data_IF_348103652680
#
_entry.id   IF_348103652680
#
_cell.length_a   1.000
_cell.length_b   1.000
_cell.length_c   1.000
_cell.angle_alpha   90.00
_cell.angle_beta   90.00
_cell.angle_gamma   90.00
#
_symmetry.space_group_name_H-M   'P 1'
#
loop_
_entity.id
_entity.type
_entity.pdbx_description
1 polymer ?
#
# COMPACT_ATOMS: atom_id res chain seq x y z
N UNK A 1 -25.09 -0.76 12.06
CA UNK A 1 -23.62 -0.43 12.85
C UNK A 1 -22.55 -0.11 11.84
N UNK A 2 -21.71 0.94 12.49
CA UNK A 2 -21.14 1.66 11.15
C UNK A 2 -20.01 1.49 10.39
N UNK A 3 -19.82 1.46 9.47
CA UNK A 3 -18.43 0.70 8.19
C UNK A 3 -17.56 1.48 8.81
N UNK A 4 -17.14 2.49 9.88
CA UNK A 4 -16.27 2.54 10.22
C UNK A 4 -15.92 1.14 11.57
N UNK A 5 -16.56 0.84 12.54
CA UNK A 5 -16.30 -0.33 12.92
C UNK A 5 -15.44 -1.38 12.30
N UNK A 6 -16.77 -1.68 11.91
CA UNK A 6 -16.46 -2.89 10.32
C UNK A 6 -14.99 -2.94 9.87
N UNK A 7 -14.56 -1.75 9.52
CA UNK A 7 -13.25 -1.68 8.78
C UNK A 7 -12.41 -1.49 9.73
N UNK A 8 -12.01 -0.91 10.76
CA UNK A 8 -11.12 -0.90 11.68
C UNK A 8 -10.88 -2.36 12.89
N UNK A 9 -11.94 -2.80 12.53
CA UNK A 9 -12.42 -4.59 13.23
C UNK A 9 -11.26 -5.64 12.27
N UNK A 10 -11.79 -5.52 11.12
CA UNK A 10 -11.15 -6.17 9.83
C UNK A 10 -9.76 -5.88 9.65
N UNK A 11 -9.50 -4.34 9.55
CA UNK A 11 -7.92 -3.67 9.48
C UNK A 11 -7.00 -4.43 10.81
N UNK A 12 -7.50 -4.61 12.05
CA UNK A 12 -6.51 -5.04 13.13
C UNK A 12 -7.16 -7.00 12.98
N UNK A 13 -7.76 -7.31 12.25
CA UNK A 13 -7.55 -8.93 12.01
C UNK A 13 -6.54 -8.91 11.51
N UNK A 14 -6.31 -8.64 9.89
CA UNK A 14 -5.38 -8.82 9.08
C UNK A 14 -4.44 -8.25 9.35
N UNK A 15 -4.27 -6.96 10.17
CA UNK A 15 -2.68 -6.75 10.53
C UNK A 15 -2.24 -7.51 11.79
N UNK A 16 -3.37 -8.36 12.59
CA UNK A 16 -2.48 -9.37 13.99
C UNK A 16 -2.11 -10.88 12.96
N UNK A 17 -2.38 -10.97 11.63
CA UNK A 17 -1.76 -12.25 11.37
C UNK A 17 -0.46 -11.53 10.61
N UNK A 18 0.17 -10.42 10.73
CA UNK A 18 1.11 -9.91 10.15
C UNK A 18 2.35 -9.33 11.43
N UNK A 19 1.81 -8.52 12.30
CA UNK A 19 2.00 -7.99 13.48
C UNK A 19 2.39 -9.08 14.44
N UNK A 20 2.73 -9.61 15.17
CA UNK A 20 2.78 -10.70 16.38
C UNK A 20 3.09 -9.99 17.51
N UNK A 21 1.66 -9.86 18.56
CA UNK A 21 2.67 -9.22 20.10
C UNK A 21 3.22 -10.73 20.89
N UNK A 22 4.04 -10.92 21.72
CA UNK A 22 4.69 -11.58 22.13
C UNK A 22 3.75 -12.73 22.85
N UNK A 23 3.56 -13.62 22.84
CA UNK A 23 3.14 -14.67 24.04
C UNK A 23 1.79 -15.62 24.15
N UNK A 24 1.59 -16.33 23.44
CA UNK A 24 0.25 -17.58 23.83
C UNK A 24 0.97 -18.89 23.31
N UNK A 25 1.04 -19.81 24.19
CA UNK A 25 1.62 -21.26 23.76
C UNK A 25 0.23 -21.95 23.84
N UNK A 26 -0.01 -21.93 22.46
CA UNK A 26 -1.12 -22.79 21.81
C UNK A 26 -1.67 -22.93 20.75
N UNK A 27 -1.60 -21.70 19.88
CA UNK A 27 -2.20 -21.44 18.48
C UNK A 27 -1.50 -21.92 17.33
N UNK A 28 -1.76 -22.72 16.71
CA UNK A 28 -1.49 -22.78 15.09
C UNK A 28 -0.91 -21.70 14.37
N UNK A 29 -0.32 -21.00 14.81
CA UNK A 29 0.23 -19.44 14.26
C UNK A 29 0.34 -20.10 12.97
N UNK A 30 -0.39 -19.28 11.81
CA UNK A 30 -0.22 -19.37 10.17
C UNK A 30 1.49 -19.30 9.90
N UNK A 31 2.10 -20.23 9.44
CA UNK A 31 3.49 -20.08 9.12
C UNK A 31 3.46 -19.59 7.66
N UNK A 32 2.83 -19.09 7.05
CA UNK A 32 2.34 -18.63 5.93
C UNK A 32 1.65 -17.10 5.66
N UNK A 33 2.52 -15.74 5.49
CA UNK A 33 1.85 -14.79 4.80
C UNK A 33 0.53 -14.96 3.58
N UNK A 34 -0.42 -14.29 3.14
CA UNK A 34 -1.19 -14.15 2.22
C UNK A 34 -0.14 -13.80 1.25
N UNK A 35 -0.02 -14.51 -0.12
CA UNK A 35 0.62 -14.23 -1.35
C UNK A 35 0.55 -13.28 -2.54
N UNK A 36 1.96 -12.51 -2.27
CA UNK A 36 1.54 -11.17 -3.47
C UNK A 36 1.64 -11.60 -4.73
N UNK A 37 0.65 -11.10 -5.31
CA UNK A 37 0.77 -11.20 -7.11
C UNK A 37 1.86 -10.56 -7.42
N UNK A 38 2.88 -9.94 -8.32
CA UNK A 38 3.19 -9.05 -8.90
C UNK A 38 2.93 -9.08 -10.83
N UNK A 39 2.34 -8.05 -11.33
CA UNK A 39 1.97 -8.31 -12.58
C UNK A 39 0.64 -8.72 -13.05
N UNK A 40 0.05 -8.62 -11.73
CA UNK A 40 -1.76 -8.71 -12.42
C UNK A 40 -2.57 -7.55 -11.96
N UNK A 41 -3.57 -7.00 -12.28
CA UNK A 41 -5.04 -6.44 -12.35
C UNK A 41 -5.00 -6.02 -11.23
N UNK A 42 -4.93 -4.97 -10.13
CA UNK A 42 -4.71 -3.98 -8.97
C UNK A 42 -5.96 -4.28 -8.13
N UNK A 43 -7.11 -4.21 -9.29
CA UNK A 43 -8.37 -4.88 -8.25
C UNK A 43 -8.08 -6.80 -8.38
N UNK A 44 -7.43 -7.51 -8.79
CA UNK A 44 -7.07 -9.17 -8.55
C UNK A 44 -6.54 -9.10 -7.13
N UNK A 45 -4.94 -8.10 -7.38
CA UNK A 45 -4.10 -8.12 -5.76
C UNK A 45 -4.99 -7.34 -4.74
N UNK A 46 -6.00 -6.31 -5.04
CA UNK A 46 -6.18 -5.32 -3.70
C UNK A 46 -7.97 -5.40 -3.88
N UNK A 47 -9.02 -6.98 -4.07
CA UNK A 47 -9.61 -6.63 -4.28
C UNK A 47 -11.03 -6.41 -2.89
N UNK A 48 -10.45 -6.87 -2.07
CA UNK A 48 -11.20 -6.15 -0.92
C UNK A 48 -10.49 -5.32 -0.20
N UNK A 49 -9.11 -4.91 0.04
CA UNK A 49 -8.13 -4.28 0.89
C UNK A 49 -6.41 -4.45 0.08
N UNK A 50 -5.85 -3.84 0.73
CA UNK A 50 -4.32 -4.06 0.70
C UNK A 50 -3.96 -5.11 0.97
N UNK A 51 -2.88 -6.19 0.65
CA UNK A 51 -2.56 -6.98 1.14
C UNK A 51 -1.82 -6.97 2.42
N UNK A 52 -1.76 -7.72 3.73
CA UNK A 52 -1.01 -7.69 4.88
C UNK A 52 0.57 -7.03 4.45
N UNK A 53 0.75 -8.08 3.55
CA UNK A 53 2.46 -7.92 3.60
C UNK A 53 2.93 -6.75 3.12
N UNK A 54 2.28 -6.10 1.71
CA UNK A 54 2.52 -5.01 1.30
C UNK A 54 2.32 -3.64 2.39
N UNK A 55 1.21 -3.88 3.06
CA UNK A 55 1.15 -2.93 4.32
C UNK A 55 1.70 -2.60 5.21
N UNK A 56 2.40 -3.77 5.50
CA UNK A 56 3.53 -3.71 6.74
C UNK A 56 4.50 -3.23 6.07
N UNK A 57 5.24 -3.42 4.84
CA UNK A 57 6.46 -2.40 4.33
C UNK A 57 5.67 -1.02 3.82
N UNK A 58 4.30 -0.39 3.68
CA UNK A 58 3.84 0.78 3.48
C UNK A 58 4.09 1.70 4.45
N UNK A 59 3.94 0.89 6.11
CA UNK A 59 3.72 1.14 7.40
C UNK A 59 5.28 1.57 7.63
N UNK A 60 6.30 0.97 8.09
CA UNK A 60 7.69 0.80 7.92
C UNK A 60 7.77 2.30 7.20
N UNK A 61 8.05 1.83 6.04
CA UNK A 61 8.38 3.33 5.19
C UNK A 61 7.56 4.42 5.54
N UNK A 62 6.20 4.55 6.37
CA UNK A 62 6.09 5.71 6.94
C UNK A 62 6.30 5.80 8.13
N UNK A 63 6.70 5.25 8.95
CA UNK A 63 7.50 5.33 10.24
C UNK A 63 9.22 5.41 9.97
N UNK A 64 10.14 5.36 8.49
CA UNK A 64 11.40 5.40 8.84
C UNK A 64 11.73 6.45 8.17
N UNK A 65 11.15 6.54 6.64
CA UNK A 65 11.33 7.64 5.65
C UNK A 65 11.47 8.78 5.87
N UNK A 66 10.74 9.55 6.80
CA UNK A 66 11.17 10.96 6.88
C UNK A 66 11.79 11.67 7.29
N UNK A 67 12.80 11.21 8.12
CA UNK A 67 13.74 11.37 8.56
C UNK A 67 15.15 10.95 7.73
N UNK A 68 15.17 10.05 6.57
CA UNK A 68 15.90 9.80 5.76
C UNK A 68 16.24 10.61 4.61
N UNK A 69 17.11 10.79 3.52
CA UNK A 69 16.85 11.66 2.78
C UNK A 69 16.83 10.65 1.16
N UNK A 70 16.61 11.56 -0.22
CA UNK A 70 16.51 10.88 -1.14
C UNK A 70 15.81 9.11 -1.24
N UNK A 71 14.88 8.91 -0.66
CA UNK A 71 14.09 7.45 -0.13
C UNK A 71 13.09 7.79 -1.51
N UNK A 72 12.82 6.81 -2.57
CA UNK A 72 11.87 6.93 -3.93
C UNK A 72 13.55 7.28 -4.58
N UNK A 73 14.22 8.07 -4.43
CA UNK A 73 14.99 8.48 -5.26
C UNK A 73 16.38 7.21 -5.58
N UNK A 74 17.05 6.89 -3.98
CA UNK A 74 17.80 5.99 -4.58
C UNK A 74 17.84 4.74 -4.46
N UNK A 75 18.64 3.97 -5.22
CA UNK A 75 18.23 2.62 -5.96
C UNK A 75 18.48 1.31 -4.61
N UNK A 76 17.76 0.68 -4.13
CA UNK A 76 18.17 -0.21 -3.13
C UNK A 76 18.64 -1.12 -3.90
N UNK A 77 19.09 -2.10 -2.21
CA UNK A 77 20.00 -3.22 -3.24
C UNK A 77 19.12 -4.55 -4.33
N UNK A 78 20.18 -4.52 -5.18
CA UNK A 78 19.21 -5.40 -5.87
C UNK A 78 18.74 -6.56 -5.48
N UNK A 79 20.07 -7.57 -4.77
CA UNK A 79 19.52 -8.80 -4.41
C UNK A 79 18.95 -8.91 -3.34
N UNK A 80 18.94 -7.83 -2.38
CA UNK A 80 17.84 -8.38 -1.20
C UNK A 80 16.41 -7.66 -1.52
N UNK A 81 16.62 -7.01 -2.95
CA UNK A 81 15.10 -6.68 -3.58
C UNK A 81 14.27 -8.29 -4.19
N UNK A 82 15.42 -8.90 -4.96
CA UNK A 82 14.84 -9.84 -5.37
C UNK A 82 14.35 -10.77 -4.47
N UNK A 83 15.37 -10.94 -2.62
CA UNK A 83 14.94 -11.91 -1.92
C UNK A 83 13.64 -11.39 -1.10
N UNK A 84 13.41 -9.91 -0.92
CA UNK A 84 11.83 -9.70 -0.11
C UNK A 84 10.74 -9.92 -1.55
N UNK A 85 10.88 -10.05 -2.57
CA UNK A 85 9.99 -10.06 -3.67
C UNK A 85 9.34 -11.61 -3.72
N UNK A 86 10.42 -12.38 -3.28
CA UNK A 86 10.34 -14.08 -3.36
C UNK A 86 9.50 -13.94 -2.25
N UNK A 87 9.76 -13.24 -1.43
CA UNK A 87 8.97 -14.19 0.19
C UNK A 87 7.75 -13.36 -0.05
N UNK A 88 7.29 -12.27 -0.80
CA UNK A 88 6.13 -11.95 -0.64
C UNK A 88 5.63 -12.65 -1.77
N UNK A 89 5.42 -13.33 -2.57
CA UNK A 89 5.25 -14.03 -3.31
C UNK A 89 4.89 -15.22 -2.95
N UNK A 90 5.91 -16.16 -1.81
CA UNK A 90 5.71 -17.03 -1.47
C UNK A 90 5.31 -17.23 -0.48
N UNK A 91 4.40 -15.97 -0.24
CA UNK A 91 4.00 -15.74 1.71
C UNK A 91 4.83 -16.26 3.06
N UNK A 92 5.76 -16.04 2.47
CA UNK A 92 7.11 -16.34 3.60
C UNK A 92 6.95 -15.42 4.13
N UNK A 93 7.10 -15.50 5.68
CA UNK A 93 7.02 -14.60 6.86
C UNK A 93 8.85 -14.04 6.75
N UNK A 94 8.60 -12.42 6.67
CA UNK A 94 9.74 -12.00 6.19
C UNK A 94 9.83 -10.64 7.30
N UNK A 95 10.87 -10.41 8.15
CA UNK A 95 11.54 -9.90 9.20
C UNK A 95 11.66 -8.68 8.27
N UNK A 96 10.94 -7.67 8.24
CA UNK A 96 11.18 -6.18 7.52
C UNK A 96 12.27 -5.35 8.08
N UNK A 97 12.88 -5.41 9.18
CA UNK A 97 13.87 -5.04 9.91
C UNK A 97 15.41 -5.02 9.32
N UNK A 98 15.16 -6.54 8.34
CA UNK A 98 16.25 -6.85 8.06
C UNK A 98 16.82 -6.18 6.81
N UNK A 99 15.51 -5.29 5.89
CA UNK A 99 15.61 -4.96 4.69
C UNK A 99 15.85 -2.97 5.03
N UNK A 100 16.43 -2.67 4.03
CA UNK A 100 16.71 -0.98 4.18
C UNK A 100 15.57 -0.37 3.69
N UNK A 101 14.97 0.54 4.51
CA UNK A 101 14.15 1.92 3.54
C UNK A 101 14.17 2.01 1.98
N UNK A 102 15.09 1.75 1.56
CA UNK A 102 15.93 2.48 -0.58
C UNK A 102 15.30 0.81 -0.82
N UNK A 103 15.32 -0.54 -0.04
CA UNK A 103 15.21 -1.60 -0.74
C UNK A 103 13.89 -2.15 -0.75
N UNK A 104 12.90 -1.34 0.48
CA UNK A 104 11.65 -1.56 0.67
C UNK A 104 11.15 -0.30 -0.30
N UNK A 105 11.47 0.39 -0.75
CA UNK A 105 10.57 1.51 -1.45
C UNK A 105 10.85 1.38 -2.72
N UNK A 106 11.97 0.57 -3.16
CA UNK A 106 12.42 -0.19 -4.65
C UNK A 106 11.38 -1.32 -4.83
N UNK A 107 11.21 -2.32 -3.93
CA UNK A 107 10.23 -3.24 -3.77
C UNK A 107 8.39 -2.61 -4.38
N UNK A 108 8.10 -1.61 -3.30
CA UNK A 108 7.09 -1.09 -3.61
C UNK A 108 6.81 -0.46 -4.86
N UNK A 109 7.92 0.25 -5.51
CA UNK A 109 8.21 1.46 -6.81
C UNK A 109 7.82 -0.22 -7.78
N UNK A 110 8.46 -1.32 -7.60
CA UNK A 110 8.35 -2.25 -8.36
C UNK A 110 7.32 -3.32 -8.44
N UNK A 111 6.73 -3.28 -7.40
CA UNK A 111 5.28 -3.37 -7.45
C UNK A 111 4.25 -2.53 -8.22
N UNK A 112 4.29 -1.39 -8.25
CA UNK A 112 3.55 -0.43 -9.09
C UNK A 112 3.51 -0.32 -10.28
N UNK A 113 4.74 -0.56 -10.51
CA UNK A 113 5.19 -0.49 -11.92
C UNK A 113 4.79 -1.84 -12.38
N UNK A 114 4.48 -2.98 -12.08
CA UNK A 114 3.89 -4.10 -12.74
C UNK A 114 2.91 -4.13 -12.56
N UNK A 115 2.12 -3.07 -12.69
CA UNK A 115 0.67 -3.31 -12.42
C UNK A 115 0.26 -3.38 -14.24
N UNK A 116 -0.55 -4.06 -14.99
CA UNK A 116 -0.82 -4.00 -16.08
C UNK A 116 -2.09 -2.37 -15.89
N UNK A 117 -2.20 -2.03 -17.14
CA UNK A 117 -2.48 -0.67 -17.24
C UNK A 117 -2.50 0.85 -15.96
N UNK A 118 -1.68 0.40 -14.91
CA UNK A 118 -1.24 1.29 -14.69
C UNK A 118 -2.28 1.52 -13.47
N UNK A 119 -2.10 1.96 -11.97
CA UNK A 119 -2.56 1.81 -11.12
C UNK A 119 -4.04 2.58 -10.92
N UNK A 120 -4.15 3.84 -12.04
CA UNK A 120 -5.31 4.38 -12.48
C UNK A 120 -6.27 4.03 -13.56
N UNK A 121 -5.65 2.52 -13.98
CA UNK A 121 -6.13 2.25 -15.45
C UNK A 121 -5.70 3.26 -16.57
N UNK A 122 -5.71 3.30 -18.09
CA UNK A 122 -5.76 4.12 -18.76
C UNK A 122 -6.92 5.36 -19.38
N UNK A 123 -7.71 5.02 -18.54
CA UNK A 123 -9.00 6.12 -18.82
C UNK A 123 -8.67 6.73 -17.69
N UNK A 124 -7.95 6.14 -16.60
CA UNK A 124 -8.09 7.22 -15.29
C UNK A 124 -6.60 8.20 -15.74
N UNK A 125 -6.04 7.28 -15.89
CA UNK A 125 -4.90 8.66 -16.66
C UNK A 125 -4.92 9.73 -17.15
N UNK A 126 -5.91 9.13 -18.54
CA UNK A 126 -6.01 10.00 -19.67
C UNK A 126 -7.06 11.43 -18.63
N UNK A 127 -7.84 10.74 -18.05
CA UNK A 127 -8.79 12.26 -17.21
C UNK A 127 -7.81 12.49 -16.51
N UNK A 128 -6.61 12.51 -15.51
CA UNK A 128 -5.83 13.33 -15.08
C UNK A 128 -5.13 14.29 -15.92
N UNK A 129 -5.19 13.50 -17.21
CA UNK A 129 -3.94 14.64 -18.06
C UNK A 129 -5.07 15.79 -18.35
N UNK A 130 -6.43 15.54 -18.72
CA UNK A 130 -7.36 16.37 -18.79
C UNK A 130 -7.43 17.23 -17.73
N UNK A 131 -7.36 17.23 -16.44
CA UNK A 131 -7.44 17.76 -15.11
C UNK A 131 -6.84 18.62 -14.79
N UNK A 132 -4.96 18.26 -15.38
CA UNK A 132 -3.86 19.03 -15.14
C UNK A 132 -4.08 20.30 -16.18
N UNK A 133 -4.46 20.43 -17.19
CA UNK A 133 -4.55 21.62 -17.87
C UNK A 133 -5.73 22.47 -17.76
N UNK A 134 -6.75 22.17 -16.59
CA UNK A 134 -7.29 23.40 -15.89
C UNK A 134 -7.06 24.54 -15.08
N UNK A 135 -6.77 25.55 -15.54
CA UNK A 135 -5.80 26.90 -14.98
C UNK A 135 -6.78 27.21 -13.44
N UNK A 136 -8.04 26.55 -13.28
CA UNK A 136 -8.56 26.92 -12.34
C UNK A 136 -8.13 26.09 -10.91
N UNK A 137 -8.00 26.49 -10.13
CA UNK A 137 -7.11 25.76 -9.09
C UNK A 137 -7.89 25.25 -8.10
N UNK A 138 -9.32 25.63 -7.96
CA UNK A 138 -9.99 25.64 -7.21
C UNK A 138 -10.83 24.61 -8.17
N UNK A 139 -11.29 24.18 -9.04
CA UNK A 139 -12.28 23.54 -9.89
C UNK A 139 -10.98 22.31 -10.48
N UNK A 140 -9.53 22.69 -10.53
CA UNK A 140 -8.62 21.16 -10.80
C UNK A 140 -8.70 20.33 -9.38
N UNK A 141 -8.61 21.01 -8.35
CA UNK A 141 -9.08 20.26 -7.34
C UNK A 141 -10.00 19.56 -7.12
N UNK A 142 -11.13 20.44 -7.32
CA UNK A 142 -12.76 19.63 -6.89
C UNK A 142 -12.56 18.28 -7.74
N UNK A 143 -12.51 18.91 -9.13
CA UNK A 143 -12.08 17.71 -10.53
C UNK A 143 -11.46 16.08 -9.91
N UNK A 144 -9.98 16.62 -9.30
CA UNK A 144 -9.43 15.42 -8.83
C UNK A 144 -9.63 14.68 -8.03
N UNK A 145 -10.94 15.54 -6.58
CA UNK A 145 -11.39 15.34 -5.38
C UNK A 145 -12.58 14.14 -6.05
N UNK A 146 -13.49 14.30 -6.92
CA UNK A 146 -14.33 13.51 -7.48
C UNK A 146 -14.20 12.42 -7.73
N UNK A 147 -12.92 11.74 -8.46
CA UNK A 147 -12.70 10.73 -8.77
C UNK A 147 -12.75 9.20 -7.25
N UNK A 148 -13.54 8.72 -8.13
CA UNK A 148 -13.36 7.03 -7.35
C UNK A 148 -12.50 6.63 -6.36
N UNK A 149 -11.34 6.98 -7.43
CA UNK A 149 -9.55 6.67 -6.57
C UNK A 149 -8.98 7.22 -5.54
N UNK A 150 -9.83 8.55 -5.13
CA UNK A 150 -9.06 9.37 -4.37
C UNK A 150 -10.57 9.83 -3.17
N UNK A 151 -10.76 9.08 -1.90
CA UNK A 151 -11.89 8.58 -1.08
C UNK A 151 -11.91 10.33 -0.36
N UNK A 152 -13.06 10.90 -0.77
CA UNK A 152 -13.47 12.45 -0.15
C UNK A 152 -12.82 12.50 0.88
N UNK A 153 -11.49 13.60 1.50
CA UNK A 153 -10.93 13.77 2.65
C UNK A 153 -12.06 13.66 3.22
N UNK A 154 -12.06 13.88 4.67
CA UNK A 154 -13.12 13.72 5.55
C UNK A 154 -13.56 15.35 5.53
N UNK A 155 -14.01 16.60 5.28
CA UNK A 155 -15.02 16.75 5.76
C UNK A 155 -15.24 17.27 7.37
N UNK A 156 -14.66 17.75 7.91
CA UNK A 156 -15.00 17.80 9.19
C UNK A 156 -15.93 18.87 9.12
N UNK A 157 -17.09 18.47 9.75
CA UNK A 157 -18.23 19.29 10.01
C UNK A 157 -17.91 20.21 10.82
N UNK A 158 -17.15 21.36 10.96
CA UNK A 158 -17.56 22.65 11.99
C UNK A 158 -19.37 22.70 12.18
N UNK A 159 -19.60 22.07 13.22
CA UNK A 159 -21.14 22.14 13.55
C UNK A 159 -20.97 23.38 14.55
N UNK A 160 -22.05 24.32 14.46
CA UNK A 160 -22.24 25.61 15.23
C UNK A 160 -23.02 24.34 16.81
#
# INVERSE_FOLDING_TARGET
MSSWAQRMHRRAATLGSVVTSCGHPGSPYPHRLEKVKFGVPLDEVCKNDIPGPLLVLILKLNKEAPVLKDVFRAPGHQGAMKKLIHFLQQGRLVNVDNYSVYTIASVLKKFLRKIPGGVFGREGEAELFQIVDIEDELVQQERIHKRPCFPRGIQSQESS
#
